data_IF_390240057168
#
_entry.id   IF_390240057168
#
_cell.length_a   1.000
_cell.length_b   1.000
_cell.length_c   1.000
_cell.angle_alpha   90.00
_cell.angle_beta   90.00
_cell.angle_gamma   90.00
#
_symmetry.space_group_name_H-M   'P 1'
#
loop_
_entity.id
_entity.type
_entity.pdbx_description
1 polymer ?
#
# COMPACT_ATOMS: atom_id res chain seq x y z
N UNK A 1 4.37 30.68 6.39
CA UNK A 1 3.01 30.03 6.45
C UNK A 1 3.06 28.48 6.65
N UNK A 2 3.61 28.19 8.08
CA UNK A 2 2.95 26.47 7.96
C UNK A 2 3.15 25.44 6.98
N UNK A 3 4.00 25.12 7.09
CA UNK A 3 4.38 23.75 6.51
C UNK A 3 3.50 22.64 7.40
N UNK A 4 2.50 22.25 6.83
CA UNK A 4 1.64 21.49 7.53
C UNK A 4 1.97 20.01 7.42
N UNK A 5 2.98 19.72 8.12
CA UNK A 5 3.68 18.57 8.37
C UNK A 5 2.71 18.16 9.87
N UNK A 6 1.78 17.76 9.29
CA UNK A 6 0.20 17.27 10.25
C UNK A 6 0.25 15.58 9.85
N UNK A 7 0.25 14.93 10.68
CA UNK A 7 -0.47 13.43 11.00
C UNK A 7 0.12 12.41 10.97
N UNK A 8 0.90 12.44 9.86
CA UNK A 8 1.65 11.12 9.83
C UNK A 8 2.50 10.30 10.35
N UNK A 9 2.56 10.60 11.80
CA UNK A 9 2.96 9.68 12.57
C UNK A 9 1.57 8.90 13.14
N UNK A 10 1.35 8.06 12.09
CA UNK A 10 0.44 6.74 13.00
C UNK A 10 0.83 6.62 14.07
N UNK A 11 0.03 6.70 14.88
CA UNK A 11 0.16 6.14 16.33
C UNK A 11 0.04 4.62 15.99
N UNK A 12 1.28 4.02 16.32
CA UNK A 12 1.62 2.85 16.46
C UNK A 12 0.99 1.50 17.69
N UNK A 13 -0.14 1.87 17.91
CA UNK A 13 -0.86 1.16 18.62
C UNK A 13 -0.80 -0.24 18.09
N UNK A 14 -0.03 -1.45 19.15
CA UNK A 14 -0.48 -3.00 18.58
C UNK A 14 0.68 -3.69 18.02
N UNK A 15 1.96 -3.01 17.39
CA UNK A 15 2.53 -3.33 16.66
C UNK A 15 4.07 -2.61 16.21
N UNK A 16 4.99 -2.83 16.49
CA UNK A 16 6.36 -2.03 15.97
C UNK A 16 6.30 -2.45 14.21
N UNK A 17 6.47 -1.59 13.27
CA UNK A 17 6.38 -1.30 12.31
C UNK A 17 7.63 -1.57 11.70
N UNK A 18 8.33 -2.48 11.24
CA UNK A 18 9.49 -2.96 10.75
C UNK A 18 9.46 -2.09 9.07
N UNK A 19 10.92 -0.77 9.56
CA UNK A 19 11.36 0.01 8.23
C UNK A 19 10.26 0.77 7.54
N UNK A 20 10.85 1.61 6.56
CA UNK A 20 10.20 2.04 6.00
C UNK A 20 8.94 1.93 4.68
N UNK A 21 8.04 2.67 4.86
CA UNK A 21 6.51 2.51 3.74
C UNK A 21 7.53 1.77 2.14
N UNK A 22 6.76 0.74 1.43
CA UNK A 22 6.85 1.04 0.00
C UNK A 22 6.19 1.06 -0.74
N UNK A 23 6.98 1.98 -1.62
CA UNK A 23 5.40 2.74 -2.14
C UNK A 23 4.91 1.97 -3.14
N UNK A 24 3.85 2.04 -4.22
CA UNK A 24 3.20 0.99 -5.26
C UNK A 24 3.23 2.55 -6.44
N UNK A 25 3.46 2.77 -7.63
CA UNK A 25 2.82 3.83 -8.51
C UNK A 25 1.65 2.94 -9.24
N UNK A 26 1.17 3.93 -10.03
CA UNK A 26 -0.17 3.68 -10.94
C UNK A 26 -0.21 4.84 -12.03
N UNK A 27 -0.34 3.95 -13.09
CA UNK A 27 -0.83 4.89 -14.15
C UNK A 27 -2.11 5.60 -13.65
N UNK A 28 -2.52 7.17 -14.26
CA UNK A 28 -3.39 8.21 -13.99
C UNK A 28 -3.99 7.38 -14.36
N UNK A 29 -5.44 7.19 -13.20
CA UNK A 29 -7.01 6.96 -13.45
C UNK A 29 -6.78 5.22 -13.26
N UNK A 30 -5.73 4.59 -12.63
CA UNK A 30 -6.36 2.78 -13.30
C UNK A 30 -5.34 2.39 -11.78
N UNK A 31 -5.54 0.81 -12.05
CA UNK A 31 -4.70 0.40 -10.77
C UNK A 31 -3.98 -0.56 -11.67
N UNK A 32 -3.07 -0.14 -12.55
CA UNK A 32 -1.93 -0.62 -13.18
C UNK A 32 -0.54 0.06 -12.98
N UNK A 33 0.49 -0.79 -12.32
CA UNK A 33 1.77 0.30 -11.95
C UNK A 33 2.16 0.55 -13.16
N UNK A 34 2.77 1.47 -12.51
CA UNK A 34 3.57 2.15 -13.94
C UNK A 34 5.17 1.68 -14.43
N UNK A 35 5.35 1.04 -13.48
CA UNK A 35 7.05 0.19 -13.84
C UNK A 35 6.50 -1.36 -13.23
N UNK A 36 6.18 -2.91 -14.30
CA UNK A 36 6.05 -3.89 -14.08
C UNK A 36 7.62 -4.64 -13.20
N UNK A 37 8.67 -3.92 -12.75
CA UNK A 37 9.86 -3.82 -12.21
C UNK A 37 9.42 -3.85 -10.77
N UNK A 38 8.17 -3.24 -10.21
CA UNK A 38 7.71 -3.26 -9.15
C UNK A 38 7.18 -4.07 -8.74
N UNK A 39 7.11 -5.50 -8.88
CA UNK A 39 6.46 -6.81 -8.92
C UNK A 39 7.77 -7.21 -8.57
N UNK A 40 8.44 -7.00 -8.27
CA UNK A 40 10.00 -7.14 -7.47
C UNK A 40 9.67 -7.05 -6.05
N UNK A 41 9.49 -6.20 -5.89
CA UNK A 41 9.06 -5.07 -4.52
C UNK A 41 8.20 -6.14 -3.62
N UNK A 42 6.99 -6.44 -4.40
CA UNK A 42 5.89 -7.21 -4.11
C UNK A 42 6.59 -8.64 -3.48
N UNK A 43 6.72 -9.38 -4.77
CA UNK A 43 7.88 -10.28 -4.67
C UNK A 43 9.11 -10.56 -2.61
N UNK A 44 9.86 -9.63 -2.60
CA UNK A 44 10.58 -9.53 -1.58
C UNK A 44 9.72 -8.92 -0.29
N UNK A 45 9.06 -8.59 -0.54
CA UNK A 45 8.05 -7.97 0.60
C UNK A 45 7.42 -9.07 1.16
N UNK A 46 6.64 -10.03 0.33
CA UNK A 46 6.20 -11.13 0.84
C UNK A 46 6.94 -12.43 1.17
N UNK A 47 7.95 -12.68 0.32
CA UNK A 47 9.04 -13.43 1.31
C UNK A 47 9.77 -13.15 2.22
N UNK A 48 9.91 -11.77 2.73
CA UNK A 48 10.08 -10.73 4.17
C UNK A 48 8.98 -11.50 4.81
N UNK A 49 7.88 -10.86 4.44
CA UNK A 49 6.34 -11.03 5.46
C UNK A 49 6.53 -12.73 5.69
N UNK A 50 6.80 -13.56 4.85
CA UNK A 50 6.33 -14.88 5.36
C UNK A 50 7.20 -16.02 6.17
N UNK A 51 8.63 -15.51 5.80
CA UNK A 51 10.35 -15.39 6.59
C UNK A 51 9.71 -15.36 7.89
N UNK A 52 9.39 -14.21 8.64
CA UNK A 52 9.18 -13.99 9.55
C UNK A 52 7.64 -13.47 10.46
N UNK A 53 6.86 -14.22 9.47
CA UNK A 53 5.67 -14.29 10.07
C UNK A 53 5.05 -12.85 10.63
N UNK A 54 5.13 -11.89 9.81
CA UNK A 54 4.97 -10.16 9.95
C UNK A 54 3.47 -10.02 9.30
N UNK A 55 2.77 -9.23 9.71
CA UNK A 55 1.51 -9.00 9.05
C UNK A 55 1.67 -7.22 8.15
N UNK A 56 0.94 -7.47 6.87
CA UNK A 56 1.39 -6.34 5.70
C UNK A 56 0.32 -5.13 6.52
N UNK A 57 0.32 -4.11 6.10
CA UNK A 57 -0.74 -2.82 6.33
C UNK A 57 -0.48 -2.14 4.97
N UNK A 58 -1.67 -2.44 4.43
CA UNK A 58 -2.00 -1.59 2.52
C UNK A 58 -3.16 -0.37 2.82
N UNK A 59 -1.72 0.51 2.28
CA UNK A 59 -3.18 2.13 2.42
C UNK A 59 -2.83 2.52 0.76
N UNK A 60 -4.26 2.74 0.49
CA UNK A 60 -4.64 2.93 -0.69
C UNK A 60 -4.57 4.31 -0.69
N UNK A 61 -4.22 5.17 -1.93
CA UNK A 61 -3.83 6.54 -2.08
C UNK A 61 -3.93 7.45 -3.70
N UNK A 62 -4.39 8.23 -3.97
CA UNK A 62 -5.09 9.27 -4.97
C UNK A 62 -4.39 10.78 -4.98
N UNK A 63 -4.30 11.19 -5.77
CA UNK A 63 -4.07 12.56 -6.00
C UNK A 63 -5.06 13.44 -5.28
N UNK A 64 -5.21 14.12 -4.11
CA UNK A 64 -6.33 15.41 -4.17
C UNK A 64 -5.98 16.55 -5.43
N UNK A 65 -5.39 16.64 -6.31
CA UNK A 65 -5.16 17.39 -6.94
C UNK A 65 -5.85 17.22 -8.73
N UNK A 66 -5.87 15.79 -8.64
CA UNK A 66 -7.03 15.19 -10.06
C UNK A 66 -7.86 14.79 -9.40
N UNK A 67 -8.95 14.70 -10.20
CA UNK A 67 -10.05 14.17 -10.09
C UNK A 67 -11.09 14.88 -8.91
N UNK A 68 -12.80 14.07 -9.04
CA UNK A 68 -12.83 14.63 -7.85
C UNK A 68 -12.84 13.28 -6.79
N UNK A 69 -12.99 14.04 -5.35
CA UNK A 69 -12.91 13.24 -3.83
C UNK A 69 -13.68 11.66 -4.09
N UNK A 70 -14.82 11.69 -4.83
CA UNK A 70 -15.49 10.49 -4.82
C UNK A 70 -14.84 9.42 -6.06
N UNK A 71 -14.18 10.00 -7.11
CA UNK A 71 -13.40 8.99 -7.70
C UNK A 71 -11.91 8.67 -7.23
N UNK A 72 -11.19 10.03 -6.16
CA UNK A 72 -9.97 9.39 -5.58
C UNK A 72 -10.55 8.48 -4.56
N UNK A 73 -11.51 8.75 -3.53
CA UNK A 73 -12.00 7.50 -3.00
C UNK A 73 -11.88 6.40 -3.90
N UNK A 74 -13.14 6.04 -4.61
CA UNK A 74 -13.12 4.60 -4.96
C UNK A 74 -11.67 3.97 -6.10
N UNK A 75 -10.73 5.15 -6.36
CA UNK A 75 -9.36 4.67 -7.20
C UNK A 75 -8.69 4.38 -5.99
N UNK A 76 -8.28 4.79 -4.66
CA UNK A 76 -7.47 4.23 -3.60
C UNK A 76 -7.82 3.26 -2.86
N UNK A 77 -9.10 2.61 -2.48
CA UNK A 77 -9.74 1.91 -2.90
C UNK A 77 -9.41 0.62 -3.80
N UNK A 78 -9.79 0.80 -4.55
CA UNK A 78 -9.18 0.30 -5.87
C UNK A 78 -7.57 -0.58 -5.95
N UNK A 79 -6.86 0.56 -5.74
CA UNK A 79 -5.15 0.25 -5.55
C UNK A 79 -4.91 -0.91 -4.34
N UNK A 80 -5.25 -0.38 -3.43
CA UNK A 80 -5.50 -1.12 -2.22
C UNK A 80 -5.77 -2.49 -2.27
N UNK A 81 -7.04 -2.65 -3.05
CA UNK A 81 -7.29 -3.78 -3.41
C UNK A 81 -6.26 -5.23 -4.25
N UNK A 82 -6.10 -4.19 -5.11
CA UNK A 82 -4.90 -4.75 -6.25
C UNK A 82 -3.52 -4.92 -5.67
N UNK A 83 -3.10 -4.43 -4.43
CA UNK A 83 -1.70 -4.50 -3.72
C UNK A 83 -2.46 -5.91 -3.03
N UNK A 84 -3.44 -5.90 -2.08
CA UNK A 84 -3.75 -7.12 -1.41
C UNK A 84 -4.06 -8.14 -1.94
N UNK A 85 -4.56 -7.98 -3.44
CA UNK A 85 -4.42 -9.72 -4.02
C UNK A 85 -3.32 -9.90 -4.90
N UNK A 86 -2.51 -9.25 -4.89
CA UNK A 86 -1.30 -9.83 -5.81
C UNK A 86 -0.31 -10.21 -4.02
N UNK A 87 -0.56 -9.96 -2.81
CA UNK A 87 0.06 -10.17 -1.53
C UNK A 87 0.03 -11.42 -1.44
N UNK A 88 -2.01 -11.81 -1.51
CA UNK A 88 -2.52 -13.04 -1.16
C UNK A 88 -2.08 -14.24 -2.30
N UNK A 89 -1.45 -13.62 -4.00
CA UNK A 89 -1.28 -14.69 -4.77
C UNK A 89 -0.17 -15.06 -4.56
N UNK A 90 0.88 -14.28 -3.78
CA UNK A 90 2.31 -14.51 -3.09
C UNK A 90 2.35 -15.78 -1.68
N UNK A 91 1.25 -15.85 -1.53
CA UNK A 91 1.15 -16.69 -0.36
C UNK A 91 0.86 -16.00 1.08
N UNK A 92 0.80 -14.50 1.29
CA UNK A 92 0.71 -14.23 2.52
C UNK A 92 -0.81 -14.25 3.01
N UNK A 93 -1.50 -15.01 3.87
CA UNK A 93 -2.83 -15.83 4.67
C UNK A 93 -3.53 -13.88 4.35
N UNK A 94 -4.85 -14.06 3.49
CA UNK A 94 -5.58 -12.74 4.38
C UNK A 94 -6.04 -11.82 5.46
N UNK A 95 -5.80 -12.66 6.86
CA UNK A 95 -5.67 -12.29 8.01
C UNK A 95 -4.97 -11.74 8.56
N UNK A 96 -3.31 -11.71 7.48
CA UNK A 96 -2.07 -11.37 8.22
C UNK A 96 -2.15 -9.73 6.77
N UNK A 97 -2.76 -9.53 5.83
CA UNK A 97 -3.10 -8.68 5.14
C UNK A 97 -4.67 -7.18 5.94
N UNK A 98 -3.67 -5.77 6.56
CA UNK A 98 -4.51 -5.20 7.47
C UNK A 98 -5.14 -4.01 6.14
#
# INVERSE_FOLDING_TARGET
DTLAMDSTVLSYADGECIGAPIYFFFALNTTQLTDTSQRLNLDELARVAKKYSLSVWVTGAADSSTGTSSINDSLSISRAGFITAELEQRGIPAKRIV
#
